data_IF_903242747844
#
_entry.id   IF_903242747844
#
_cell.length_a   1.000
_cell.length_b   1.000
_cell.length_c   1.000
_cell.angle_alpha   90.00
_cell.angle_beta   90.00
_cell.angle_gamma   90.00
#
_symmetry.space_group_name_H-M   'P 1'
#
loop_
_entity.id
_entity.type
_entity.pdbx_description
1 polymer ?
#
# COMPACT_ATOMS: atom_id res chain seq x y z
N UNK A 1 1.13 4.23 27.13
CA UNK A 1 0.80 3.88 25.46
C UNK A 1 1.33 3.86 24.07
N UNK A 2 2.13 3.37 24.04
CA UNK A 2 3.27 3.81 22.81
C UNK A 2 2.03 4.32 21.60
N UNK A 3 2.31 5.65 21.17
CA UNK A 3 1.82 6.19 19.64
C UNK A 3 2.16 5.48 18.90
N UNK A 4 1.74 4.13 18.56
CA UNK A 4 1.89 3.56 17.38
C UNK A 4 1.50 4.13 15.96
N UNK A 5 2.01 4.50 14.80
CA UNK A 5 1.87 5.16 13.81
C UNK A 5 0.47 4.58 13.32
N UNK A 6 -0.32 5.36 12.81
CA UNK A 6 -1.90 5.68 12.46
C UNK A 6 -1.66 4.17 11.49
N UNK A 7 -0.79 4.23 10.78
CA UNK A 7 -0.78 3.42 9.57
C UNK A 7 -0.92 1.83 10.17
N UNK A 8 0.23 1.55 11.05
CA UNK A 8 0.31 0.61 12.29
C UNK A 8 -1.08 -0.15 12.44
N UNK A 9 -2.22 0.98 13.06
CA UNK A 9 -3.63 0.82 13.68
C UNK A 9 -4.36 -0.01 12.15
N UNK A 10 -3.98 0.61 10.92
CA UNK A 10 -5.05 0.60 10.11
C UNK A 10 -4.50 -0.84 9.49
N UNK A 11 -3.44 -0.79 9.57
CA UNK A 11 -2.74 -2.52 9.08
C UNK A 11 -3.05 -3.54 9.99
N UNK A 12 -3.12 -3.46 11.02
CA UNK A 12 -4.01 -4.32 12.55
C UNK A 12 -5.03 -4.53 12.20
N UNK A 13 -6.46 -3.30 11.76
CA UNK A 13 -7.18 -3.70 11.46
C UNK A 13 -7.86 -4.36 9.98
N UNK A 14 -7.31 -4.26 8.98
CA UNK A 14 -6.80 -4.68 7.73
C UNK A 14 -6.55 -6.43 8.03
N UNK A 15 -5.53 -6.75 9.14
CA UNK A 15 -4.71 -8.03 9.38
C UNK A 15 -6.49 -9.28 9.67
N UNK A 16 -7.04 -8.21 10.61
CA UNK A 16 -8.21 -9.45 11.43
C UNK A 16 -8.76 -9.74 9.74
N UNK A 17 -9.18 -9.04 9.10
CA UNK A 17 -10.06 -9.09 8.01
C UNK A 17 -9.55 -10.31 7.06
N UNK A 18 -8.43 -10.14 6.75
CA UNK A 18 -7.50 -10.87 5.59
C UNK A 18 -7.38 -12.24 6.43
N UNK A 19 -7.19 -12.66 7.78
CA UNK A 19 -7.01 -13.66 8.72
C UNK A 19 -9.12 -14.22 8.93
N UNK A 20 -9.29 -13.84 8.31
CA UNK A 20 -10.97 -13.97 9.03
C UNK A 20 -11.39 -14.84 7.43
N UNK A 21 -11.02 -14.04 5.87
CA UNK A 21 -11.02 -14.75 4.68
C UNK A 21 -10.47 -16.29 4.54
N UNK A 22 -9.43 -16.23 5.16
CA UNK A 22 -8.71 -17.44 4.95
C UNK A 22 -9.28 -18.22 5.97
N UNK A 23 -9.61 -17.79 7.05
CA UNK A 23 -10.43 -19.34 8.19
C UNK A 23 -11.60 -19.29 7.55
N UNK A 24 -12.37 -18.69 7.13
CA UNK A 24 -13.42 -18.67 6.60
C UNK A 24 -13.59 -20.23 5.10
N UNK A 25 -12.30 -19.81 4.62
CA UNK A 25 -12.06 -20.32 3.35
C UNK A 25 -11.94 -22.09 4.38
N UNK A 26 -10.99 -22.09 5.07
CA UNK A 26 -10.44 -23.57 5.69
C UNK A 26 -11.76 -24.27 6.38
N UNK A 27 -12.64 -22.97 6.93
CA UNK A 27 -13.80 -23.90 7.57
C UNK A 27 -14.94 -24.91 6.58
N UNK A 28 -15.00 -23.89 4.89
CA UNK A 28 -15.50 -24.47 4.07
C UNK A 28 -14.96 -25.61 3.55
N UNK A 29 -13.88 -25.61 3.68
CA UNK A 29 -12.64 -27.09 3.27
C UNK A 29 -13.59 -28.13 4.19
N UNK A 30 -13.40 -27.72 5.80
CA UNK A 30 -13.97 -28.41 6.47
C UNK A 30 -15.14 -29.42 6.39
N UNK A 31 -16.31 -28.44 6.07
CA UNK A 31 -17.31 -29.07 5.74
C UNK A 31 -17.26 -29.74 4.84
N UNK A 32 -16.76 -30.15 3.67
CA UNK A 32 -16.57 -30.48 2.68
C UNK A 32 -15.91 -31.69 2.87
N UNK A 33 -15.09 -32.14 3.83
CA UNK A 33 -13.94 -32.68 4.27
C UNK A 33 -12.55 -33.06 3.84
N UNK A 34 -12.31 -32.16 3.42
CA UNK A 34 -11.22 -32.10 2.51
C UNK A 34 -10.13 -31.21 3.33
N UNK A 35 -9.99 -30.58 4.43
CA UNK A 35 -9.29 -30.05 4.96
C UNK A 35 -7.96 -29.74 5.22
N UNK A 36 -7.54 -31.15 4.62
CA UNK A 36 -5.87 -31.96 4.73
C UNK A 36 -5.69 -31.91 3.51
N UNK A 37 -6.22 -31.19 2.48
CA UNK A 37 -6.29 -31.75 1.27
C UNK A 37 -4.64 -30.22 0.51
N UNK A 38 -4.15 -30.61 -0.31
CA UNK A 38 -3.20 -30.03 -1.03
C UNK A 38 -4.10 -28.70 -1.47
N UNK A 39 -5.10 -28.77 -1.82
CA UNK A 39 -6.25 -27.81 -2.38
C UNK A 39 -6.65 -26.60 -1.26
N UNK A 40 -6.86 -27.71 -0.69
CA UNK A 40 -7.29 -26.76 0.97
C UNK A 40 -6.24 -25.55 1.43
N UNK A 41 -4.57 -26.22 1.63
CA UNK A 41 -3.68 -24.71 1.58
C UNK A 41 -3.47 -24.28 0.91
N UNK A 42 -4.00 -24.12 -0.49
CA UNK A 42 -3.44 -23.32 -1.37
C UNK A 42 -4.86 -22.68 -1.91
N UNK A 43 -5.93 -23.03 -1.40
CA UNK A 43 -7.15 -22.16 -1.52
C UNK A 43 -6.80 -21.13 -0.12
N UNK A 44 -6.77 -21.83 0.81
CA UNK A 44 -6.58 -20.62 1.96
C UNK A 44 -5.58 -19.60 1.50
N UNK A 45 -4.19 -19.48 1.26
CA UNK A 45 -3.57 -18.69 0.74
C UNK A 45 -3.89 -18.14 -0.14
N UNK A 46 -4.15 -18.58 -1.61
CA UNK A 46 -5.16 -17.75 -2.27
C UNK A 46 -6.44 -16.83 -1.56
N UNK A 47 -7.09 -17.29 -0.69
CA UNK A 47 -7.85 -16.22 -0.24
C UNK A 47 -7.32 -15.18 0.87
N UNK A 48 -6.35 -15.68 1.13
CA UNK A 48 -5.70 -14.52 1.86
C UNK A 48 -4.85 -13.77 1.29
N UNK A 49 -4.37 -13.83 0.09
CA UNK A 49 -3.24 -13.34 -1.22
C UNK A 49 -4.60 -12.34 -1.33
N UNK A 50 -6.08 -13.05 -1.86
CA UNK A 50 -6.85 -11.83 -3.04
C UNK A 50 -7.29 -11.21 -2.27
N UNK A 51 -7.78 -11.20 -0.99
CA UNK A 51 -8.28 -10.27 0.43
C UNK A 51 -7.08 -9.36 1.17
N UNK A 52 -5.52 -9.47 0.82
CA UNK A 52 -4.89 -8.58 1.12
C UNK A 52 -4.68 -7.66 -0.03
N UNK A 53 -4.95 -8.34 -0.89
CA UNK A 53 -4.66 -7.24 -2.86
C UNK A 53 -6.02 -6.04 -2.53
N UNK A 54 -7.28 -6.83 -1.93
CA UNK A 54 -8.47 -5.98 -2.00
C UNK A 54 -7.95 -4.85 -0.67
N UNK A 55 -7.60 -5.07 0.00
CA UNK A 55 -7.57 -4.25 1.18
C UNK A 55 -6.85 -3.57 1.73
N UNK A 56 -5.53 -3.86 0.81
CA UNK A 56 -4.34 -2.91 0.90
C UNK A 56 -4.45 -2.00 -0.24
N UNK A 57 -5.35 -2.19 -1.58
CA UNK A 57 -5.28 -1.39 -2.49
C UNK A 57 -6.46 0.07 -1.94
N UNK A 58 -7.49 -0.99 -1.22
CA UNK A 58 -8.29 0.34 -0.97
C UNK A 58 -7.40 1.26 0.13
N UNK A 59 -6.62 0.69 0.90
CA UNK A 59 -5.60 1.73 1.93
C UNK A 59 -5.09 2.56 1.10
N UNK A 60 -4.36 2.21 0.23
CA UNK A 60 -3.52 3.16 -0.60
C UNK A 60 -4.54 4.79 -1.63
N UNK A 61 -5.95 3.43 -1.86
CA UNK A 61 -6.61 4.61 -2.42
C UNK A 61 -6.95 5.61 -1.47
N UNK A 62 -7.37 5.34 -0.15
CA UNK A 62 -7.63 6.63 0.73
C UNK A 62 -6.37 6.69 0.94
N UNK A 63 -5.40 6.64 1.04
CA UNK A 63 -4.36 7.21 1.39
C UNK A 63 -3.62 7.76 0.14
N UNK A 64 -4.18 8.05 -0.75
CA UNK A 64 -4.11 8.96 -2.36
C UNK A 64 -5.05 9.97 -2.01
N UNK A 65 -5.77 9.99 -1.71
CA UNK A 65 -6.76 11.30 -1.12
C UNK A 65 -6.24 11.83 -0.36
N UNK A 66 -5.18 11.59 0.80
CA UNK A 66 -4.43 12.26 1.30
C UNK A 66 -3.19 13.03 1.17
N UNK A 67 -2.97 14.35 1.53
CA UNK A 67 -2.18 14.73 1.55
C UNK A 67 -1.00 14.26 1.65
N UNK A 68 -0.39 13.19 1.35
CA UNK A 68 0.69 12.10 1.49
C UNK A 68 2.02 12.91 0.97
N UNK A 69 3.18 12.80 1.68
CA UNK A 69 4.60 12.99 0.71
C UNK A 69 5.40 12.08 0.67
N UNK A 70 6.15 11.98 0.00
CA UNK A 70 7.51 11.17 -0.50
C UNK A 70 8.16 10.16 0.47
N UNK A 71 8.30 11.05 1.77
CA UNK A 71 9.26 10.63 3.04
C UNK A 71 7.68 9.37 3.50
N UNK A 72 6.89 9.77 3.52
CA UNK A 72 5.58 8.96 4.44
C UNK A 72 5.19 7.80 3.45
N UNK A 73 5.27 8.27 2.11
CA UNK A 73 5.17 6.83 1.05
C UNK A 73 6.39 5.91 0.99
N UNK A 74 7.25 6.31 1.16
CA UNK A 74 8.38 5.60 1.53
C UNK A 74 8.44 4.64 3.29
N UNK A 75 8.14 5.24 4.01
CA UNK A 75 7.61 4.43 5.20
C UNK A 75 6.61 3.92 5.39
N UNK A 76 5.63 4.32 4.49
CA UNK A 76 4.23 3.14 4.00
C UNK A 76 4.77 1.86 3.56
N UNK A 77 5.92 2.30 2.02
CA UNK A 77 6.44 0.91 1.24
C UNK A 77 7.13 0.05 2.28
N UNK A 78 7.91 0.22 3.14
CA UNK A 78 8.55 -0.44 4.44
C UNK A 78 7.56 -0.92 5.29
N UNK A 79 6.60 -0.64 5.90
CA UNK A 79 5.65 -1.28 6.48
C UNK A 79 4.61 -1.85 6.22
N UNK A 80 4.11 -1.74 4.82
CA UNK A 80 3.22 -2.67 3.96
C UNK A 80 3.98 -3.74 3.09
N UNK A 81 5.56 -3.62 3.50
CA UNK A 81 6.00 -4.96 3.10
C UNK A 81 6.64 -5.88 3.94
N UNK A 82 6.75 -5.41 4.75
CA UNK A 82 7.19 -6.42 6.49
C UNK A 82 5.51 -6.61 6.75
N UNK A 83 4.36 -6.10 6.63
CA UNK A 83 3.02 -6.63 6.84
C UNK A 83 3.02 -7.80 6.04
N UNK A 84 2.68 -7.66 4.63
CA UNK A 84 2.76 -9.04 3.43
C UNK A 84 2.97 -10.29 3.88
N UNK A 85 4.42 -10.12 4.20
CA UNK A 85 5.71 -11.06 4.40
C UNK A 85 4.92 -11.91 5.91
N UNK A 86 4.76 -10.82 6.94
CA UNK A 86 4.60 -11.16 8.45
C UNK A 86 3.30 -12.14 8.33
N UNK A 87 1.92 -11.80 7.87
CA UNK A 87 0.85 -12.42 7.77
C UNK A 87 0.78 -13.51 6.82
N UNK A 88 1.38 -13.78 5.62
CA UNK A 88 1.97 -15.44 5.30
C UNK A 88 2.41 -16.18 6.37
N UNK A 89 3.91 -15.49 6.89
CA UNK A 89 3.95 -16.67 7.77
C UNK A 89 2.88 -16.93 8.65
N UNK A 90 2.75 -15.71 9.52
CA UNK A 90 1.82 -15.80 10.42
C UNK A 90 0.65 -16.95 10.10
N UNK A 91 -0.20 -17.10 8.79
CA UNK A 91 -0.68 -18.00 8.42
C UNK A 91 -0.13 -19.35 7.90
N UNK A 92 1.06 -19.62 7.62
CA UNK A 92 1.54 -20.96 7.61
C UNK A 92 1.59 -21.39 9.04
N UNK A 93 2.26 -20.61 9.58
CA UNK A 93 2.14 -21.31 11.44
C UNK A 93 0.96 -21.63 12.00
N UNK A 94 -0.21 -21.09 11.85
CA UNK A 94 -1.00 -21.41 12.26
C UNK A 94 -1.77 -22.89 11.36
N UNK A 95 -1.41 -22.84 9.96
CA UNK A 95 -2.20 -24.08 9.24
C UNK A 95 -1.03 -24.95 9.38
N UNK A 96 0.40 -25.37 10.55
CA UNK A 96 1.19 -26.13 11.06
C UNK A 96 0.75 -26.12 12.28
N UNK A 97 0.05 -25.60 13.20
CA UNK A 97 -0.01 -25.61 14.45
C UNK A 97 -1.54 -26.40 14.23
N UNK A 98 -2.13 -26.50 13.54
CA UNK A 98 -3.80 -27.31 13.75
C UNK A 98 -3.56 -28.70 12.55
N UNK A 99 -2.16 -28.95 12.03
CA UNK A 99 -1.74 -29.87 11.79
C UNK A 99 -2.59 -30.16 9.61
N UNK A 100 -2.70 -28.74 9.52
CA UNK A 100 -3.18 -28.92 8.01
C UNK A 100 -2.03 -28.96 7.29
N UNK A 101 -1.03 -28.01 7.06
CA UNK A 101 0.69 -28.31 6.48
C UNK A 101 1.20 -28.88 7.39
N UNK A 102 1.60 -30.32 6.83
CA UNK A 102 2.98 -30.77 7.06
C UNK A 102 4.16 -30.11 7.33
N UNK A 103 4.91 -29.57 8.23
CA UNK A 103 6.25 -29.10 7.83
C UNK A 103 7.37 -30.19 6.50
N UNK A 104 8.00 -29.52 5.62
CA UNK A 104 8.90 -29.99 4.79
C UNK A 104 8.40 -30.50 3.34
N UNK A 105 6.92 -30.11 3.26
CA UNK A 105 6.34 -30.00 1.41
C UNK A 105 7.04 -29.19 0.83
N UNK A 106 8.28 -29.22 -0.50
CA UNK A 106 9.39 -28.38 -0.77
C UNK A 106 8.31 -27.55 -1.82
N UNK A 107 7.00 -28.04 -2.42
CA UNK A 107 6.02 -27.65 -3.66
C UNK A 107 5.49 -26.12 -2.92
N UNK A 108 5.42 -26.50 -1.81
CA UNK A 108 4.27 -25.12 -0.87
C UNK A 108 5.50 -23.92 -0.67
N UNK A 109 6.16 -24.16 -0.73
CA UNK A 109 7.48 -23.07 -0.29
C UNK A 109 7.26 -21.76 -1.49
N UNK A 110 7.55 -22.75 -2.60
CA UNK A 110 7.43 -22.15 -3.84
C UNK A 110 6.17 -21.42 -4.11
N UNK A 111 5.13 -22.05 -3.75
CA UNK A 111 3.47 -21.38 -4.07
C UNK A 111 3.77 -20.39 -3.25
N UNK A 112 4.12 -20.23 -1.96
CA UNK A 112 3.60 -19.75 -1.11
C UNK A 112 4.26 -18.07 -1.48
N UNK A 113 5.87 -18.49 -1.70
CA UNK A 113 6.73 -17.58 -2.02
C UNK A 113 6.14 -16.78 -3.21
N UNK A 114 5.77 -17.40 -4.40
CA UNK A 114 5.31 -17.02 -5.67
C UNK A 114 4.09 -16.13 -5.41
N UNK A 115 3.17 -16.40 -4.58
CA UNK A 115 1.33 -15.79 -4.02
C UNK A 115 2.34 -14.51 -2.97
N UNK A 116 3.33 -14.60 -2.16
CA UNK A 116 3.62 -13.47 -1.58
C UNK A 116 4.34 -12.29 -3.21
N UNK A 117 4.76 -12.85 -3.49
CA UNK A 117 5.45 -11.84 -5.02
C UNK A 117 4.71 -11.30 -5.80
N UNK A 118 3.51 -12.00 -5.79
CA UNK A 118 2.38 -11.19 -6.59
C UNK A 118 1.52 -10.38 -6.11
N UNK A 119 1.55 -10.50 -4.42
CA UNK A 119 0.72 -9.26 -3.56
C UNK A 119 1.47 -8.45 -3.51
N UNK A 120 3.06 -8.80 -3.48
CA UNK A 120 3.98 -7.72 -2.88
C UNK A 120 3.53 -6.65 -4.09
N UNK A 121 4.08 -7.33 -5.04
CA UNK A 121 4.29 -6.59 -7.22
C UNK A 121 2.93 -6.25 -7.03
N UNK A 122 1.68 -6.47 -6.95
CA UNK A 122 0.60 -5.70 -7.18
C UNK A 122 0.34 -4.35 -6.05
N UNK A 123 1.20 -4.71 -4.90
CA UNK A 123 0.95 -3.05 -3.70
C UNK A 123 1.83 -2.12 -4.56
N UNK A 124 3.31 -2.67 -4.60
CA UNK A 124 4.67 -2.21 -5.48
C UNK A 124 4.19 -0.99 -6.38
N UNK A 125 3.18 -1.60 -7.45
CA UNK A 125 2.76 -0.89 -8.44
C UNK A 125 2.06 0.58 -8.32
N UNK A 126 0.55 -0.31 -7.33
CA UNK A 126 0.16 1.36 -6.60
C UNK A 126 0.87 2.27 -6.20
N UNK A 127 1.78 1.84 -5.44
CA UNK A 127 2.49 2.42 -4.67
C UNK A 127 3.67 3.38 -5.52
N UNK A 128 4.07 3.24 -6.70
CA UNK A 128 4.78 3.81 -7.94
C UNK A 128 3.69 4.65 -8.62
N UNK A 129 2.16 4.54 -8.49
CA UNK A 129 1.49 5.21 -9.36
C UNK A 129 1.08 6.50 -8.37
N UNK A 130 1.32 5.98 -6.88
CA UNK A 130 1.51 7.04 -6.04
C UNK A 130 2.28 8.10 -5.83
N UNK A 131 3.65 7.56 -6.14
CA UNK A 131 5.05 8.39 -5.95
C UNK A 131 4.54 9.36 -7.83
N UNK A 132 4.10 8.66 -8.47
CA UNK A 132 4.29 9.46 -9.36
C UNK A 132 3.30 10.75 -9.57
N UNK A 133 2.24 10.46 -8.79
CA UNK A 133 1.13 11.57 -8.75
C UNK A 133 1.51 12.59 -7.72
N UNK A 134 2.26 12.08 -6.89
CA UNK A 134 2.84 13.23 -5.69
C UNK A 134 4.04 14.17 -6.53
N UNK A 135 4.89 13.56 -7.62
CA UNK A 135 5.47 13.81 -7.88
C UNK A 135 5.32 15.25 -9.19
N UNK A 136 3.95 14.89 -10.14
CA UNK A 136 3.11 15.49 -11.14
C UNK A 136 2.85 16.62 -10.40
N UNK A 137 1.89 16.10 -9.28
CA UNK A 137 1.75 17.55 -7.89
C UNK A 137 2.43 18.68 -7.66
N UNK A 138 3.75 18.08 -7.64
CA UNK A 138 4.90 19.31 -7.02
C UNK A 138 5.28 19.73 -7.58
N UNK A 139 5.87 19.25 -8.88
CA UNK A 139 5.71 20.44 -10.25
C UNK A 139 5.16 21.28 -10.93
N UNK A 140 3.90 20.91 -10.51
CA UNK A 140 2.46 21.82 -10.93
C UNK A 140 2.33 22.90 -10.02
N UNK A 141 2.76 22.62 -8.88
CA UNK A 141 2.69 23.87 -7.89
C UNK A 141 4.28 24.56 -8.01
N UNK A 142 4.90 24.01 -7.86
CA UNK A 142 6.63 24.62 -8.70
C UNK A 142 6.02 25.69 -9.87
N UNK A 143 5.55 25.30 -10.83
CA UNK A 143 4.83 26.03 -12.03
C UNK A 143 4.24 27.07 -12.15
N UNK A 144 3.69 27.01 -11.34
CA UNK A 144 2.45 28.07 -10.91
C UNK A 144 2.91 29.24 -9.86
N UNK A 145 3.78 28.63 -9.00
CA UNK A 145 4.36 29.80 -8.10
C UNK A 145 5.48 30.18 -9.25
N UNK A 146 6.43 29.86 -10.11
CA UNK A 146 6.95 30.12 -11.50
C UNK A 146 6.19 31.50 -12.11
N UNK A 147 4.89 31.24 -12.35
CA UNK A 147 4.31 31.88 -13.28
C UNK A 147 3.96 33.26 -12.32
N UNK A 148 3.62 33.06 -11.37
CA UNK A 148 2.81 34.31 -10.13
C UNK A 148 4.56 35.01 -10.04
N UNK A 149 5.83 34.60 -9.88
CA UNK A 149 6.82 35.45 -9.39
C UNK A 149 7.59 36.02 -10.67
N UNK A 150 6.97 35.13 -12.09
CA UNK A 150 7.25 36.09 -13.32
C UNK A 150 6.42 37.11 -13.55
N UNK A 151 4.39 36.99 -13.32
CA UNK A 151 3.80 37.83 -14.03
C UNK A 151 4.18 39.01 -12.33
N UNK A 152 5.01 38.75 -11.35
CA UNK A 152 4.92 39.72 -10.70
C UNK A 152 5.92 40.81 -10.63
N UNK A 153 7.03 40.18 -11.69
CA UNK A 153 8.00 41.13 -11.76
C UNK A 153 7.82 41.72 -13.36
N UNK A 154 7.44 41.33 -13.98
CA UNK A 154 6.97 41.81 -15.30
C UNK A 154 5.97 43.19 -14.71
N UNK A 155 4.99 42.97 -13.94
CA UNK A 155 4.65 44.51 -13.18
C UNK A 155 4.89 45.24 -12.39
N UNK A 156 5.68 44.82 -11.72
CA UNK A 156 7.07 45.73 -11.10
C UNK A 156 7.55 46.23 -12.27
N UNK A 157 8.26 45.68 -13.29
CA UNK A 157 9.02 46.37 -14.01
C UNK A 157 8.09 47.39 -14.93
N UNK A 158 7.15 47.42 -15.23
CA UNK A 158 6.00 48.62 -15.76
C UNK A 158 5.64 49.12 -15.08
N UNK A 159 5.37 49.10 -14.03
CA UNK A 159 5.13 50.50 -12.54
C UNK A 159 6.13 51.43 -12.71
N UNK A 160 7.42 50.34 -12.58
CA UNK A 160 9.05 51.54 -12.44
C UNK A 160 8.99 51.72 -13.77
N UNK A 161 8.69 51.34 -15.09
CA UNK A 161 8.98 52.07 -15.88
C UNK A 161 7.92 53.01 -16.30
N UNK A 162 6.61 53.25 -16.24
CA UNK A 162 5.76 54.41 -15.66
C UNK A 162 5.64 54.87 -14.25
N UNK A 163 5.98 54.92 -13.78
CA UNK A 163 6.66 55.99 -12.56
C UNK A 163 8.36 57.11 -13.03
N UNK A 164 9.38 56.15 -13.46
CA UNK A 164 10.04 57.17 -13.84
C UNK A 164 9.71 57.65 -15.07
N UNK A 165 9.05 57.44 -15.99
CA UNK A 165 8.09 58.09 -17.43
C UNK A 165 7.11 59.15 -17.32
N UNK A 166 6.57 59.27 -16.56
CA UNK A 166 5.52 60.32 -15.78
C UNK A 166 5.72 61.11 -14.64
N UNK A 167 6.74 61.00 -14.11
CA UNK A 167 7.38 61.98 -13.31
C UNK A 167 6.21 61.94 -11.87
N UNK A 168 5.50 60.96 -11.69
CA UNK A 168 4.74 61.43 -10.57
C UNK A 168 5.41 61.02 -9.06
N UNK A 169 5.54 61.15 -8.00
CA UNK A 169 6.13 61.15 -6.88
C UNK A 169 6.25 59.46 -6.57
#
# INVERSE_FOLDING_TARGET
>A
MSKGSLIKMLLQAVSGRIRQAAHNELEDYGERGIVRSSIAVTGTFNALAIEMKSELTKLLDDLALTRLNRRKLNELKEEIHCFIIKEFEDHKRYLQQINVLSSGQLNFEDFIQKTTDGVTSSIELKMLIMDKVIVEKRIKVIWDIGKILITAAIGGFIGAYIKNFLGAP
#
